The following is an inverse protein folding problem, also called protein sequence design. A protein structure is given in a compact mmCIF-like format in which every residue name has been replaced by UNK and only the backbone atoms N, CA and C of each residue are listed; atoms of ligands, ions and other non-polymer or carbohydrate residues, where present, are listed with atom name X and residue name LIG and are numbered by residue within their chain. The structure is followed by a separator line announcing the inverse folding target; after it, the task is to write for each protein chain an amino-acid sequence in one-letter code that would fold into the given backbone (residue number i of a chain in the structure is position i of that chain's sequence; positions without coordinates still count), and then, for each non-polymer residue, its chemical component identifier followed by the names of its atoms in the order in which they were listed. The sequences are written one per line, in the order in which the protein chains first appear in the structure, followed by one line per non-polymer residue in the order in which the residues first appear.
data_IF_915269294793
#
_entry.id   IF_915269294793
#
_cell.length_a   1.000
_cell.length_b   1.000
_cell.length_c   1.000
_cell.angle_alpha   90.00
_cell.angle_beta   90.00
_cell.angle_gamma   90.00
#
_symmetry.space_group_name_H-M   'P 1'
#
loop_
_entity.id
_entity.type
_entity.pdbx_description
1 polymer ?
#
# COMPACT_ATOMS: atom_id res chain seq x y z
N UNK A 1 -15.36 -7.94 -2.31
CA UNK A 1 -13.81 -7.77 -1.01
C UNK A 1 -13.51 -5.96 -1.11
N UNK A 2 -13.50 -5.58 0.06
CA UNK A 2 -13.06 -4.05 1.07
C UNK A 2 -11.96 -4.41 1.69
N UNK A 3 -11.28 -3.40 0.93
CA UNK A 3 -9.76 -3.77 1.80
C UNK A 3 -9.70 -1.85 2.55
N UNK A 4 -9.56 -1.66 3.26
CA UNK A 4 -8.36 -0.56 4.40
C UNK A 4 -6.95 -0.26 4.11
N UNK A 5 -6.56 0.64 3.01
CA UNK A 5 -4.65 0.54 3.06
C UNK A 5 -4.71 1.99 4.01
N UNK A 6 -3.90 1.57 4.64
CA UNK A 6 -2.98 2.49 5.21
C UNK A 6 -1.40 2.08 4.95
N UNK A 7 -0.93 3.57 4.36
CA UNK A 7 0.68 3.81 4.03
C UNK A 7 0.88 4.68 4.67
N UNK A 8 2.47 5.01 4.27
CA UNK A 8 3.61 5.80 4.96
C UNK A 8 3.23 6.47 5.89
N UNK A 9 2.77 6.25 7.40
CA UNK A 9 2.54 6.19 8.04
C UNK A 9 3.63 6.94 9.41
N UNK A 10 4.91 6.36 9.09
CA UNK A 10 5.72 6.81 9.62
C UNK A 10 6.12 7.06 11.15
N UNK A 11 5.56 6.33 11.63
CA UNK A 11 5.44 6.27 13.33
C UNK A 11 6.73 6.51 14.12
N UNK A 12 6.77 7.83 15.21
CA UNK A 12 8.04 7.98 15.94
C UNK A 12 7.72 8.15 17.11
N UNK A 13 8.92 8.72 17.70
CA UNK A 13 8.87 9.44 18.98
C UNK A 13 7.89 10.45 18.35
N UNK A 14 7.91 11.59 19.33
CA UNK A 14 6.89 12.84 19.17
C UNK A 14 7.81 14.12 19.20
N UNK A 15 7.98 15.13 17.95
CA UNK A 15 9.24 15.62 18.00
C UNK A 15 10.84 15.20 16.91
N UNK A 16 10.41 14.08 16.58
CA UNK A 16 11.36 13.61 15.07
C UNK A 16 11.51 14.96 14.30
N UNK A 17 12.56 15.08 13.47
CA UNK A 17 12.59 16.05 12.27
C UNK A 17 12.91 14.86 11.56
N UNK A 18 12.03 14.94 10.40
CA UNK A 18 11.51 14.19 9.13
C UNK A 18 12.00 15.60 8.07
N UNK A 19 12.42 15.35 6.94
CA UNK A 19 12.57 15.78 5.85
C UNK A 19 11.05 16.32 5.49
N UNK A 20 10.75 17.39 3.71
CA UNK A 20 9.61 17.65 3.64
C UNK A 20 10.15 16.44 2.37
N UNK A 21 8.81 15.53 1.79
CA UNK A 21 8.61 15.19 0.24
C UNK A 21 8.25 15.97 -0.90
N UNK A 22 6.70 15.63 -0.97
CA UNK A 22 5.55 16.75 -1.35
C UNK A 22 5.09 17.73 -0.51
N UNK A 23 4.96 17.29 0.84
CA UNK A 23 4.54 18.12 1.99
C UNK A 23 5.17 18.22 2.58
N UNK A 24 4.85 18.98 4.15
CA UNK A 24 5.52 18.45 5.35
C UNK A 24 4.66 17.59 5.92
N UNK A 25 5.34 16.61 6.73
CA UNK A 25 5.49 15.29 7.12
C UNK A 25 5.34 15.97 8.67
N UNK A 26 3.76 15.28 9.31
CA UNK A 26 3.34 15.98 10.44
C UNK A 26 3.87 14.86 11.75
N UNK A 27 4.99 14.59 12.04
CA UNK A 27 5.11 14.01 12.96
C UNK A 27 4.88 13.75 14.40
N UNK A 28 4.31 14.94 14.73
CA UNK A 28 4.49 15.64 16.06
C UNK A 28 3.11 14.64 16.70
N UNK A 29 2.09 13.56 16.06
CA UNK A 29 0.72 12.94 16.51
C UNK A 29 0.56 11.55 15.00
N UNK A 30 1.97 11.09 14.49
CA UNK A 30 1.76 10.38 13.68
C UNK A 30 0.67 9.07 14.34
N UNK A 31 1.03 8.38 15.71
CA UNK A 31 0.07 7.98 16.41
C UNK A 31 -1.57 7.79 16.54
N UNK A 32 -2.10 8.98 16.81
CA UNK A 32 -3.17 9.45 17.04
C UNK A 32 -3.97 9.15 15.04
N UNK A 33 -2.91 9.87 14.35
CA UNK A 33 -3.72 9.65 13.07
C UNK A 33 -3.96 8.26 12.20
N UNK A 34 -2.99 7.41 12.57
CA UNK A 34 -2.79 6.09 12.63
C UNK A 34 -4.12 5.64 13.38
N UNK A 35 -3.97 5.80 14.50
CA UNK A 35 -5.39 4.82 15.00
C UNK A 35 -6.54 5.57 14.64
N UNK A 36 -6.74 6.85 13.89
CA UNK A 36 -8.30 7.62 13.53
C UNK A 36 -8.42 6.48 11.83
N UNK A 37 -6.87 6.54 11.28
CA UNK A 37 -7.12 5.61 10.00
C UNK A 37 -7.68 4.11 10.42
N UNK A 38 -7.14 3.39 11.19
CA UNK A 38 -7.86 1.66 11.42
C UNK A 38 -9.08 1.58 11.97
N UNK A 39 -9.61 3.08 13.23
CA UNK A 39 -10.50 3.45 13.47
C UNK A 39 -11.71 3.51 12.10
N UNK A 40 -11.33 4.02 11.24
CA UNK A 40 -11.94 4.21 9.77
C UNK A 40 -12.18 2.95 9.21
N UNK A 41 -11.02 2.04 8.93
CA UNK A 41 -11.57 0.67 8.72
C UNK A 41 -12.41 0.06 9.18
N UNK A 42 -12.47 0.21 10.82
CA UNK A 42 -13.51 -0.66 11.49
C UNK A 42 -14.86 -0.10 10.99
N UNK A 43 -14.63 0.88 11.03
CA UNK A 43 -16.50 1.90 11.10
C UNK A 43 -16.99 1.89 9.34
N UNK A 44 -15.79 1.90 8.59
CA UNK A 44 -16.40 1.04 7.36
C UNK A 44 -16.33 -0.11 7.06
N UNK A 45 -16.44 -1.24 8.08
CA UNK A 45 -16.34 -2.37 7.82
C UNK A 45 -15.63 -3.55 6.62
N UNK A 46 -14.66 -2.85 6.56
CA UNK A 46 -13.94 -3.38 5.58
C UNK A 46 -13.78 -5.18 6.13
N UNK A 47 -12.65 -6.05 4.63
CA UNK A 47 -12.60 -7.34 4.92
C UNK A 47 -11.52 -7.53 5.28
N UNK A 48 -10.67 -6.55 5.30
CA UNK A 48 -9.23 -6.36 5.55
C UNK A 48 -8.55 -5.10 5.67
N UNK A 49 -7.82 -4.88 6.60
CA UNK A 49 -6.55 -3.82 6.78
C UNK A 49 -5.40 -4.09 5.97
N UNK A 50 -4.63 -3.57 5.00
CA UNK A 50 -3.47 -3.50 4.85
C UNK A 50 -2.58 -2.31 5.57
N UNK A 51 -1.43 -2.47 6.18
CA UNK A 51 -0.64 -1.73 6.20
C UNK A 51 0.60 -1.84 4.72
N UNK A 52 0.84 -0.78 4.55
CA UNK A 52 1.49 -1.09 3.30
C UNK A 52 2.72 -0.08 2.56
N UNK A 53 3.57 -0.72 3.92
CA UNK A 53 4.79 -0.04 4.53
C UNK A 53 5.06 1.70 5.25
N UNK A 54 6.06 1.57 5.11
CA UNK A 54 6.34 2.74 5.92
C UNK A 54 5.98 2.83 7.02
N UNK A 55 5.81 2.12 7.87
CA UNK A 55 4.88 1.93 9.33
C UNK A 55 5.20 3.10 10.25
N UNK A 56 6.80 2.84 10.13
CA UNK A 56 7.69 2.89 11.46
C UNK A 56 8.92 4.63 10.39
N UNK A 57 9.11 5.62 10.95
CA UNK A 57 9.71 6.45 10.50
C UNK A 57 11.62 6.12 10.35
N UNK A 58 12.08 5.15 11.12
CA UNK A 58 13.20 4.53 11.26
C UNK A 58 13.41 3.30 11.21
N UNK A 59 12.49 2.50 11.26
CA UNK A 59 12.31 1.20 11.46
C UNK A 59 12.84 0.56 12.75
N UNK A 60 12.40 1.32 13.87
CA UNK A 60 12.37 1.32 15.23
C UNK A 60 11.59 0.04 15.54
N UNK A 61 11.78 -0.67 16.84
CA UNK A 61 11.18 -1.49 17.62
C UNK A 61 10.04 -1.13 18.07
N UNK A 62 9.92 -0.07 18.70
CA UNK A 62 8.72 0.71 19.55
C UNK A 62 7.67 1.24 18.18
N UNK A 63 8.51 1.71 16.99
CA UNK A 63 7.13 2.19 16.28
C UNK A 63 6.84 0.82 15.53
N UNK A 64 7.45 0.31 14.89
CA UNK A 64 7.12 -1.28 14.40
C UNK A 64 6.10 -1.61 15.03
N UNK A 65 6.12 -2.42 16.24
CA UNK A 65 5.84 -2.73 16.85
C UNK A 65 4.11 -2.69 17.23
N UNK A 66 4.83 -1.02 17.69
CA UNK A 66 3.02 -0.27 17.99
C UNK A 66 2.32 -0.23 17.13
N UNK A 67 2.54 -0.05 16.22
CA UNK A 67 1.67 0.02 14.56
C UNK A 67 1.32 -1.44 14.77
N UNK A 68 1.95 -2.37 14.50
CA UNK A 68 1.39 -3.81 14.63
C UNK A 68 0.49 -4.03 15.57
N UNK A 69 0.68 -3.47 16.84
CA UNK A 69 -0.04 -3.77 18.14
C UNK A 69 -1.19 -3.02 17.86
N UNK A 70 -1.55 -2.20 17.29
CA UNK A 70 -2.70 -1.09 17.00
C UNK A 70 -3.82 -1.60 16.19
N UNK A 71 -2.95 -1.95 15.00
CA UNK A 71 -3.78 -2.87 13.96
C UNK A 71 -4.08 -4.60 14.41
N UNK A 72 -3.65 -5.20 15.39
CA UNK A 72 -3.84 -6.25 15.86
C UNK A 72 -5.39 -6.09 16.89
N UNK A 73 -5.34 -4.96 17.86
CA UNK A 73 -6.32 -4.80 18.31
C UNK A 73 -7.73 -4.49 17.77
N UNK A 74 -7.64 -4.23 16.05
CA UNK A 74 -9.01 -3.85 15.54
C UNK A 74 -9.96 -5.41 15.21
N UNK A 75 -8.90 -6.20 15.48
CA UNK A 75 -9.81 -7.55 15.40
C UNK A 75 -10.10 -8.02 13.61
N UNK A 76 -9.74 -7.21 12.82
CA UNK A 76 -9.77 -6.87 11.39
C UNK A 76 -8.55 -8.05 11.40
N UNK A 77 -8.86 -8.92 9.65
CA UNK A 77 -7.36 -9.65 8.78
C UNK A 77 -6.27 -8.03 8.55
N UNK A 78 -5.12 -8.62 9.08
CA UNK A 78 -4.39 -6.95 8.48
C UNK A 78 -3.08 -8.09 7.63
N UNK A 79 -2.91 -7.58 6.33
CA UNK A 79 -1.55 -7.78 6.04
C UNK A 79 -0.59 -6.60 6.48
N UNK A 80 0.86 -7.14 6.13
CA UNK A 80 1.46 -5.86 6.59
C UNK A 80 2.60 -6.08 5.53
N UNK A 81 2.75 -5.14 4.80
CA UNK A 81 3.96 -5.27 4.14
C UNK A 81 5.12 -4.25 4.76
N UNK A 82 6.42 -4.32 4.69
CA UNK A 82 7.22 -3.57 5.04
C UNK A 82 8.01 -2.96 4.03
N UNK A 83 7.92 -1.31 3.82
CA UNK A 83 8.82 -0.55 3.22
C UNK A 83 9.47 -0.31 3.60
N UNK A 84 11.12 0.91 3.01
CA UNK A 84 11.98 1.15 2.95
C UNK A 84 12.66 1.80 4.24
N UNK A 85 11.71 2.80 5.18
CA UNK A 85 11.90 3.20 6.27
C UNK A 85 11.82 1.82 7.53
N UNK A 86 10.82 1.36 7.13
CA UNK A 86 10.94 0.22 8.13
C UNK A 86 12.31 -0.53 8.19
N UNK A 87 13.47 -1.04 7.39
CA UNK A 87 14.08 -1.43 6.77
C UNK A 87 15.67 -0.60 7.36
N UNK A 88 15.65 0.61 7.88
CA UNK A 88 16.60 1.50 8.30
C UNK A 88 17.81 0.97 9.04
N UNK A 89 17.16 0.82 10.38
CA UNK A 89 17.67 0.14 11.45
C UNK A 89 17.77 -1.15 11.51
N UNK A 90 16.92 -2.00 11.23
CA UNK A 90 16.80 -3.62 10.85
C UNK A 90 16.38 -4.23 9.69
N UNK A 91 16.14 -4.78 8.80
CA UNK A 91 15.32 -5.31 7.50
C UNK A 91 14.71 -5.93 8.03
N UNK A 92 14.48 -6.70 9.36
CA UNK A 92 13.40 -7.63 9.40
C UNK A 92 12.74 -7.22 11.07
N UNK A 93 12.89 -5.72 10.95
CA UNK A 93 12.05 -5.41 12.02
C UNK A 93 10.49 -5.11 12.44
N UNK A 94 9.57 -5.32 11.03
CA UNK A 94 8.20 -6.04 10.41
C UNK A 94 8.36 -7.42 10.69
N UNK A 95 9.24 -8.18 10.69
CA UNK A 95 9.30 -9.41 10.70
C UNK A 95 8.94 -9.86 11.98
N UNK A 96 10.05 -9.12 12.78
CA UNK A 96 10.07 -9.91 14.07
C UNK A 96 9.22 -8.50 14.98
N UNK A 97 8.39 -8.02 14.76
CA UNK A 97 7.16 -6.68 15.04
C UNK A 97 6.05 -7.90 15.07
N UNK A 98 5.67 -8.69 13.90
CA UNK A 98 4.56 -9.72 13.67
C UNK A 98 4.80 -10.67 14.72
N UNK A 99 5.87 -11.16 14.79
CA UNK A 99 6.31 -12.40 15.53
C UNK A 99 6.23 -12.30 17.09
N UNK A 100 6.45 -11.16 17.58
CA UNK A 100 6.88 -10.38 18.94
C UNK A 100 5.23 -10.45 19.16
N UNK A 101 4.30 -9.56 18.77
CA UNK A 101 3.16 -9.15 19.00
C UNK A 101 2.19 -11.09 19.10
N UNK A 102 2.44 -11.79 17.93
CA UNK A 102 1.99 -13.00 17.51
C UNK A 102 0.57 -12.66 17.46
N UNK A 103 -0.46 -12.01 17.26
CA UNK A 103 -1.92 -11.66 16.83
C UNK A 103 -2.26 -12.56 15.86
N UNK A 104 -3.05 -13.06 15.91
CA UNK A 104 -3.71 -14.46 14.99
C UNK A 104 -4.54 -13.33 13.37
N UNK A 105 -4.68 -12.39 13.80
CA UNK A 105 -5.21 -11.86 12.81
C UNK A 105 -4.58 -11.00 12.39
N UNK A 106 -3.05 -10.91 11.77
CA UNK A 106 -1.82 -9.52 11.81
C UNK A 106 -0.84 -11.01 11.19
N UNK A 107 -0.77 -10.84 9.81
CA UNK A 107 0.24 -11.59 8.96
C UNK A 107 1.22 -10.35 8.43
N UNK A 108 2.43 -11.02 8.09
CA UNK A 108 3.29 -10.15 6.80
C UNK A 108 2.57 -11.05 5.32
N UNK A 109 2.29 -10.12 4.31
CA UNK A 109 1.87 -10.65 2.70
C UNK A 109 2.82 -11.82 2.74
N UNK A 110 2.20 -12.40 1.73
CA UNK A 110 2.45 -13.61 1.13
C UNK A 110 2.57 -13.33 -0.36
N UNK A 111 3.93 -14.09 -0.94
CA UNK A 111 3.43 -13.85 -2.33
C UNK A 111 2.76 -15.08 -3.11
N UNK A 112 2.68 -16.03 -2.52
CA UNK A 112 1.77 -17.34 -2.48
C UNK A 112 -0.31 -16.51 -2.55
N UNK A 113 -0.27 -15.81 -1.79
CA UNK A 113 -1.33 -14.99 -1.39
C UNK A 113 -2.37 -15.79 -0.66
N UNK A 114 -3.69 -15.12 -0.25
CA UNK A 114 -4.40 -15.67 0.04
C UNK A 114 -5.87 -15.51 -0.68
N UNK A 115 -6.71 -16.27 -0.56
CA UNK A 115 -8.27 -16.02 -1.41
C UNK A 115 -9.22 -15.49 -0.56
N UNK A 116 -9.98 -14.01 -0.81
CA UNK A 116 -11.01 -13.18 0.28
C UNK A 116 -11.87 -12.93 -0.69
N UNK A 117 -13.15 -13.32 -0.77
CA UNK A 117 -14.38 -13.39 -1.24
C UNK A 117 -13.94 -13.23 -2.70
N UNK A 118 -13.35 -14.31 -3.66
CA UNK A 118 -13.01 -14.56 -4.53
C UNK A 118 -11.91 -13.86 -5.26
N UNK A 119 -11.22 -12.68 -4.39
CA UNK A 119 -9.80 -12.57 -4.96
C UNK A 119 -8.76 -12.88 -4.30
N UNK A 120 -7.38 -12.90 -5.17
CA UNK A 120 -6.62 -13.33 -4.55
C UNK A 120 -5.88 -12.06 -3.63
N UNK A 121 -5.45 -12.10 -2.39
CA UNK A 121 -4.22 -10.93 -1.92
C UNK A 121 -3.43 -11.38 -1.78
N UNK A 122 -2.71 -11.42 -2.15
CA UNK A 122 -0.71 -11.42 -2.39
C UNK A 122 0.38 -10.32 -2.42
N UNK A 123 1.28 -10.47 -2.54
CA UNK A 123 2.19 -9.19 -2.28
C UNK A 123 3.37 -9.61 -1.64
N UNK A 124 4.60 -8.41 -1.69
CA UNK A 124 5.71 -8.79 -1.62
C UNK A 124 6.38 -7.67 -0.34
N UNK A 125 7.03 -7.69 0.95
CA UNK A 125 7.60 -7.16 1.64
C UNK A 125 9.17 -6.24 1.01
N UNK A 126 9.49 -5.18 1.25
CA UNK A 126 10.63 -4.62 0.71
C UNK A 126 12.24 -5.54 2.02
N UNK A 127 12.68 -5.68 1.17
CA UNK A 127 14.32 -6.51 1.40
C UNK A 127 15.61 -5.15 1.39
N UNK A 128 16.23 -4.80 1.91
CA UNK A 128 16.92 -3.47 1.74
C UNK A 128 18.75 -4.52 2.02
N UNK A 129 19.30 -4.41 0.65
CA UNK A 129 20.99 -4.61 0.89
C UNK A 129 21.56 -3.86 1.66
N UNK A 130 22.75 -4.12 1.91
CA UNK A 130 23.99 -2.75 2.57
C UNK A 130 24.40 -1.43 1.91
N UNK A 131 23.66 -1.98 0.71
CA UNK A 131 24.05 -0.73 -0.55
C UNK A 131 22.91 0.43 -0.63
N UNK A 132 21.84 -0.42 0.31
CA UNK A 132 20.68 0.35 0.55
C UNK A 132 19.59 0.42 -0.34
N UNK A 133 19.88 -1.04 -1.48
CA UNK A 133 19.10 -1.04 -2.48
C UNK A 133 17.59 -1.50 -2.24
N UNK A 134 16.66 -1.45 -2.54
CA UNK A 134 15.41 -1.61 -1.93
C UNK A 134 14.69 -3.69 -3.35
N UNK A 135 14.76 -4.51 -2.66
CA UNK A 135 14.20 -5.42 -3.97
C UNK A 135 13.23 -6.16 -3.03
N UNK A 136 12.11 -6.76 -3.81
CA UNK A 136 11.25 -7.23 -2.86
C UNK A 136 11.06 -8.93 -2.26
N UNK A 137 10.99 -8.71 -1.25
CA UNK A 137 11.01 -10.27 -0.42
C UNK A 137 10.33 -11.53 -0.96
N UNK A 138 10.16 -11.34 -1.96
CA UNK A 138 9.58 -12.41 -2.64
C UNK A 138 8.98 -12.26 -4.35
N UNK A 139 8.44 -13.33 -4.96
CA UNK A 139 8.32 -13.23 -6.31
C UNK A 139 7.22 -13.61 -6.35
N UNK A 140 5.97 -13.11 -7.61
CA UNK A 140 4.41 -14.11 -7.62
C UNK A 140 5.02 -15.35 -8.33
N UNK A 141 4.38 -16.31 -7.06
CA UNK A 141 4.06 -17.69 -7.94
C UNK A 141 2.61 -18.14 -8.70
N UNK A 142 2.78 -17.79 -9.83
CA UNK A 142 1.64 -17.34 -10.47
C UNK A 142 1.36 -18.87 -11.17
N UNK A 143 1.82 -19.82 -10.93
CA UNK A 143 1.89 -21.45 -11.69
C UNK A 143 0.69 -21.83 -10.76
N UNK A 144 0.20 -21.22 -9.62
CA UNK A 144 -0.61 -22.03 -8.44
C UNK A 144 -1.70 -21.09 -8.32
N UNK A 145 -1.99 -20.18 -9.27
CA UNK A 145 -3.36 -19.23 -9.01
C UNK A 145 -3.98 -19.66 -10.36
N UNK A 146 -5.28 -19.32 -10.14
CA UNK A 146 -6.17 -19.72 -11.33
C UNK A 146 -6.70 -18.51 -12.45
N UNK A 147 -7.85 -18.32 -12.59
CA UNK A 147 -8.74 -16.93 -12.96
C UNK A 147 -8.95 -15.53 -12.28
N UNK A 148 -8.82 -16.32 -11.17
CA UNK A 148 -9.38 -14.90 -9.93
C UNK A 148 -8.69 -13.58 -9.76
N UNK A 149 -9.12 -12.86 -9.84
CA UNK A 149 -8.43 -10.89 -10.06
C UNK A 149 -7.63 -11.14 -8.89
N UNK A 150 -6.11 -10.44 -9.27
CA UNK A 150 -5.21 -10.34 -8.06
C UNK A 150 -5.51 -8.74 -7.49
N UNK A 151 -5.06 -8.97 -6.25
CA UNK A 151 -4.71 -7.29 -5.69
C UNK A 151 -3.20 -8.22 -4.89
N UNK A 152 -2.31 -7.42 -5.62
CA UNK A 152 -0.85 -7.14 -5.73
C UNK A 152 -0.35 -6.15 -4.34
N UNK A 153 -0.14 -6.31 -3.12
CA UNK A 153 0.21 -5.47 -2.36
C UNK A 153 2.27 -5.23 -2.43
N UNK A 154 2.53 -3.98 -2.67
CA UNK A 154 4.15 -3.68 -2.42
C UNK A 154 4.22 -2.32 -2.04
N UNK A 155 5.38 -1.97 -1.13
CA UNK A 155 5.92 -0.70 -0.79
C UNK A 155 5.65 0.57 -2.20
N UNK A 156 6.61 -0.47 -3.30
CA UNK A 156 7.07 0.51 -4.08
C UNK A 156 6.45 -0.07 -5.50
N UNK A 157 5.81 1.35 -6.52
CA UNK A 157 5.27 1.41 -8.00
C UNK A 157 6.00 0.17 -7.76
N UNK A 158 5.23 -0.46 -9.17
CA UNK A 158 5.52 -1.38 -10.12
C UNK A 158 6.02 -0.77 -11.67
N UNK A 159 5.04 0.20 -11.97
CA UNK A 159 5.19 0.39 -12.90
C UNK A 159 5.17 2.27 -12.45
N UNK A 160 6.81 2.31 -13.34
CA UNK A 160 7.15 3.79 -13.04
C UNK A 160 6.35 5.03 -12.96
N UNK A 161 6.16 6.16 -11.90
CA UNK A 161 5.35 7.60 -11.86
C UNK A 161 6.23 8.57 -12.67
N UNK A 162 7.80 8.33 -12.56
CA UNK A 162 8.67 9.32 -12.73
C UNK A 162 8.26 10.17 -13.97
N UNK A 163 8.10 9.87 -14.64
CA UNK A 163 7.91 10.67 -16.15
C UNK A 163 6.47 11.64 -15.86
N UNK A 164 5.60 11.04 -14.68
CA UNK A 164 3.95 12.22 -14.51
C UNK A 164 4.99 12.93 -13.29
N UNK A 165 5.51 12.55 -12.12
CA UNK A 165 5.91 13.48 -11.39
C UNK A 165 6.79 14.27 -11.77
N UNK A 166 7.89 14.22 -13.00
CA UNK A 166 8.80 14.81 -13.45
C UNK A 166 7.92 16.58 -14.46
N UNK A 167 7.01 15.90 -15.01
CA UNK A 167 6.74 17.24 -15.48
C UNK A 167 5.49 17.76 -14.39
N UNK A 168 5.20 17.34 -13.69
CA UNK A 168 4.95 17.96 -12.39
C UNK A 168 6.32 19.17 -11.87
N UNK A 169 7.13 19.01 -11.98
CA UNK A 169 8.33 19.38 -11.27
C UNK A 169 8.86 18.57 -9.74
N UNK A 170 8.05 17.53 -9.59
CA UNK A 170 7.99 16.81 -8.41
C UNK A 170 9.04 15.89 -8.49
N UNK A 171 9.73 15.56 -7.47
CA UNK A 171 10.87 14.46 -7.08
C UNK A 171 10.11 13.59 -6.97
N UNK A 172 10.73 12.12 -7.74
CA UNK A 172 10.75 11.00 -7.97
C UNK A 172 11.13 9.83 -6.72
N UNK A 173 10.79 9.60 -5.84
CA UNK A 173 11.66 8.57 -4.87
C UNK A 173 12.59 7.05 -6.13
N UNK A 174 13.32 6.39 -5.37
CA UNK A 174 13.86 5.57 -5.55
C UNK A 174 13.28 4.35 -6.27
N UNK A 175 13.28 3.36 -7.24
CA UNK A 175 12.59 2.42 -8.09
C UNK A 175 12.84 0.75 -7.49
N UNK A 176 12.22 0.39 -7.23
CA UNK A 176 12.41 -1.08 -6.78
C UNK A 176 13.40 -2.06 -7.64
N UNK A 177 14.52 -2.45 -7.40
CA UNK A 177 15.63 -2.94 -8.31
C UNK A 177 15.26 -3.97 -9.22
N UNK A 178 14.31 -4.69 -8.62
CA UNK A 178 13.53 -5.92 -9.34
C UNK A 178 12.31 -6.18 -9.62
N UNK A 179 12.05 -4.77 -9.85
CA UNK A 179 10.49 -4.39 -10.02
C UNK A 179 9.76 -5.33 -11.01
N UNK A 180 10.75 -5.19 -12.39
CA UNK A 180 10.64 -5.92 -13.64
C UNK A 180 10.33 -7.48 -13.31
N UNK A 181 11.00 -8.04 -12.86
CA UNK A 181 11.00 -9.44 -12.13
C UNK A 181 9.77 -9.69 -11.42
N UNK A 182 9.33 -8.27 -11.23
CA UNK A 182 7.76 -8.99 -9.73
C UNK A 182 6.45 -8.75 -10.92
N UNK A 183 6.89 -7.82 -12.02
CA UNK A 183 5.76 -7.30 -12.39
C UNK A 183 5.17 -8.29 -13.75
N UNK A 184 6.49 -9.10 -14.49
CA UNK A 184 6.02 -9.41 -15.40
C UNK A 184 5.52 -11.27 -15.62
N UNK A 185 5.38 -11.73 -13.92
CA UNK A 185 4.42 -12.95 -14.48
C UNK A 185 3.10 -12.63 -14.27
N UNK A 186 3.18 -10.95 -13.45
CA UNK A 186 1.64 -10.65 -13.55
C UNK A 186 1.22 -10.40 -14.33
N UNK A 187 1.84 -9.42 -15.12
CA UNK A 187 1.15 -9.34 -16.68
C UNK A 187 1.33 -10.87 -18.01
N UNK A 188 2.06 -11.56 -17.65
CA UNK A 188 1.72 -12.61 -18.39
C UNK A 188 0.49 -13.37 -17.96
N UNK A 189 -0.55 -13.37 -17.04
CA UNK A 189 -1.18 -14.03 -16.64
C UNK A 189 -2.16 -13.56 -17.40
N UNK A 190 -2.09 -12.32 -17.84
CA UNK A 190 -3.67 -11.61 -18.50
C UNK A 190 -4.67 -12.18 -18.47
N UNK A 191 -4.53 -11.94 -16.59
CA UNK A 191 -6.20 -11.49 -16.01
C UNK A 191 -5.94 -10.33 -15.04
N UNK A 192 -7.11 -9.80 -14.56
CA UNK A 192 -7.29 -8.54 -13.92
C UNK A 192 -5.95 -8.37 -12.63
N UNK A 193 -5.54 -7.83 -12.86
CA UNK A 193 -3.96 -7.57 -11.68
C UNK A 193 -4.68 -6.16 -11.18
N UNK A 194 -4.34 -6.24 -9.74
CA UNK A 194 -4.81 -4.62 -9.43
C UNK A 194 -3.10 -4.35 -8.34
N UNK A 195 -2.41 -3.61 -8.83
CA UNK A 195 -1.23 -3.30 -7.85
C UNK A 195 -1.12 -2.08 -7.15
N UNK A 196 -1.14 -2.19 -5.59
CA UNK A 196 -1.20 -1.21 -4.84
C UNK A 196 0.07 -0.66 -4.32
N UNK A 197 0.53 0.25 -4.11
CA UNK A 197 1.49 0.75 -3.79
C UNK A 197 1.29 2.15 -2.64
N UNK A 198 2.46 2.38 -2.15
CA UNK A 198 2.49 4.01 -1.53
C UNK A 198 3.85 4.55 -1.75
N UNK A 199 4.79 4.41 -0.92
CA UNK A 199 6.09 5.02 -1.14
C UNK A 199 6.19 6.65 -1.97
N UNK A 200 5.59 6.93 -3.09
CA UNK A 200 5.24 7.86 -4.07
C UNK A 200 4.35 9.40 -3.00
N UNK A 201 4.16 9.19 -2.23
CA UNK A 201 3.41 9.97 -1.15
C UNK A 201 2.06 10.84 -1.86
N UNK A 202 2.04 10.10 -3.13
CA UNK A 202 0.73 10.71 -3.91
C UNK A 202 -0.53 9.61 -4.56
N UNK A 203 -1.54 10.28 -4.62
CA UNK A 203 -2.68 9.72 -5.29
C UNK A 203 -2.60 10.12 -6.43
N UNK A 204 -2.06 8.54 -7.53
CA UNK A 204 -1.77 8.68 -9.36
C UNK A 204 -1.88 6.97 -9.33
N UNK A 205 -2.73 7.02 -10.43
CA UNK A 205 -2.93 5.85 -11.00
C UNK A 205 -2.63 5.33 -12.20
N UNK A 206 -2.21 4.22 -13.19
CA UNK A 206 -2.02 3.98 -14.35
C UNK A 206 -2.56 2.61 -15.10
N UNK A 207 -2.61 2.48 -16.24
CA UNK A 207 -3.09 1.22 -16.49
C UNK A 207 -2.63 0.81 -17.91
N UNK A 208 -2.15 -0.39 -17.56
CA UNK A 208 -1.51 -1.08 -18.48
C UNK A 208 -1.44 -2.31 -18.75
N UNK A 209 -2.35 -2.67 -20.58
CA UNK A 209 -2.92 -3.82 -20.61
C UNK A 209 -3.85 -4.62 -19.39
N UNK A 210 -3.53 -5.54 -18.39
CA UNK A 210 -4.27 -6.36 -17.35
C UNK A 210 -3.99 -5.61 -16.47
N UNK A 211 -2.80 -4.91 -16.02
CA UNK A 211 -2.52 -3.96 -14.78
C UNK A 211 -3.32 -3.05 -14.25
N UNK A 212 -4.12 -2.59 -13.36
CA UNK A 212 -4.24 -1.55 -12.92
C UNK A 212 -2.94 -1.32 -11.43
N UNK A 213 -2.12 -0.14 -11.53
CA UNK A 213 -1.72 0.19 -10.52
C UNK A 213 -2.36 1.55 -9.75
N UNK A 214 -2.52 1.77 -8.46
CA UNK A 214 -2.77 2.38 -7.50
C UNK A 214 -1.96 2.82 -7.04
N UNK A 215 -1.27 3.94 -6.76
CA UNK A 215 -0.40 4.55 -5.91
C UNK A 215 -0.95 5.26 -4.47
N UNK A 216 -1.10 4.81 -3.33
CA UNK A 216 -1.90 5.82 -2.32
C UNK A 216 -1.54 7.02 -1.66
N UNK A 217 -2.27 7.98 -1.53
CA UNK A 217 -1.76 9.10 -0.41
C UNK A 217 -1.02 8.30 0.79
N UNK A 218 0.01 9.28 1.32
CA UNK A 218 1.06 8.98 2.24
C UNK A 218 -0.20 9.52 3.61
N UNK A 219 -0.38 8.68 5.12
CA UNK A 219 -0.86 9.08 6.21
C UNK A 219 -0.33 9.99 6.73
N UNK A 220 1.11 10.26 6.60
CA UNK A 220 2.12 11.31 7.57
C UNK A 220 1.85 12.79 6.95
N UNK A 221 1.14 12.86 5.39
CA UNK A 221 0.75 13.99 5.07
C UNK A 221 -0.19 14.57 5.01
N UNK A 222 -0.82 15.69 5.18
CA UNK A 222 -2.27 16.07 5.05
C UNK A 222 -2.49 15.82 3.43
N UNK A 223 -3.80 15.48 3.38
CA UNK A 223 -4.74 15.14 4.38
C UNK A 223 -5.01 14.45 5.39
N UNK A 224 -4.12 13.39 5.36
CA UNK A 224 -4.00 12.10 6.31
C UNK A 224 -4.90 11.42 5.87
N UNK A 225 -4.68 10.69 4.57
CA UNK A 225 -5.79 9.66 3.38
C UNK A 225 -5.58 8.32 4.20
N UNK A 226 -6.94 7.71 4.18
CA UNK A 226 -6.78 6.09 4.33
C UNK A 226 -7.50 6.04 2.79
N UNK A 227 -7.29 4.95 2.12
CA UNK A 227 -7.57 4.19 0.99
C UNK A 227 -8.62 3.23 1.15
N UNK A 228 -9.77 3.31 0.32
CA UNK A 228 -10.94 1.89 0.54
C UNK A 228 -10.67 1.42 -0.71
N UNK A 229 -10.61 0.13 -0.77
CA UNK A 229 -10.21 -0.57 -2.10
C UNK A 229 -11.39 -1.47 -1.96
N UNK A 230 -12.40 -1.68 -3.00
CA UNK A 230 -13.20 -2.16 -3.43
C UNK A 230 -13.00 -3.16 -4.42
N UNK A 231 -13.43 -4.51 -4.85
CA UNK A 231 -12.85 -4.89 -5.68
C UNK A 231 -14.27 -6.54 -5.50
N UNK A 232 -14.73 -6.02 -6.88
CA UNK A 232 -15.93 -7.05 -7.39
C UNK A 232 -15.81 -7.49 -8.43
N UNK A 233 -16.22 -9.51 -8.79
CA UNK A 233 -16.09 -10.01 -9.44
C UNK A 233 -17.72 -10.43 -9.73
N UNK A 234 -17.88 -10.23 -11.19
CA UNK A 234 -18.96 -10.69 -11.46
C UNK A 234 -19.10 -11.52 -13.01
N UNK A 235 -19.33 -12.68 -12.66
CA UNK A 235 -18.92 -13.76 -13.55
C UNK A 235 -17.30 -13.33 -14.78
N UNK A 236 -17.63 -12.73 -15.77
CA UNK A 236 -16.30 -12.04 -16.34
C UNK A 236 -16.02 -10.75 -16.68
N UNK A 237 -16.54 -10.14 -15.50
CA UNK A 237 -16.19 -8.57 -15.43
C UNK A 237 -15.96 -8.52 -13.85
N UNK A 238 -14.75 -7.98 -14.23
CA UNK A 238 -14.20 -7.60 -12.41
C UNK A 238 -14.58 -5.94 -12.15
N UNK A 239 -14.87 -5.35 -11.24
CA UNK A 239 -15.28 -4.06 -11.27
C UNK A 239 -13.65 -3.38 -9.74
N UNK A 240 -13.23 -2.41 -10.16
CA UNK A 240 -12.79 -1.63 -8.56
C UNK A 240 -13.44 -0.35 -8.78
N UNK A 241 -13.12 -0.02 -7.51
CA UNK A 241 -13.22 1.16 -6.76
C UNK A 241 -12.18 1.60 -5.82
N UNK A 242 -12.50 3.05 -5.81
CA UNK A 242 -11.14 3.19 -4.70
C UNK A 242 -11.94 4.34 -4.62
N UNK A 243 -11.72 4.95 -3.10
CA UNK A 243 -12.49 5.83 -2.36
C UNK A 243 -11.29 5.96 -1.48
N UNK A 244 -10.65 8.01 -1.56
CA UNK A 244 -9.35 8.24 -0.35
C UNK A 244 -10.20 9.06 0.13
N UNK A 245 -10.19 9.15 1.68
CA UNK A 245 -10.70 9.52 2.57
C UNK A 245 -9.90 10.25 3.61
N UNK A 246 -10.27 11.61 3.82
CA UNK A 246 -9.07 12.59 4.39
C UNK A 246 -9.85 12.36 5.59
N UNK A 247 -8.74 12.15 6.76
CA UNK A 247 -8.98 12.22 8.08
C UNK A 247 -9.56 13.71 8.74
N UNK A 248 -8.46 14.74 8.05
CA UNK A 248 -8.37 16.14 8.20
C UNK A 248 -9.20 16.98 6.94
N UNK A 249 -9.82 16.88 6.38
CA UNK A 249 -10.50 17.70 5.03
C UNK A 249 -10.43 18.68 5.36
N UNK A 250 -10.15 19.37 6.26
CA UNK A 250 -10.02 21.09 6.05
C UNK A 250 -8.70 21.33 6.17
N UNK A 251 -7.60 21.04 5.90
CA UNK A 251 -6.49 20.74 5.75
C UNK A 251 -6.32 21.23 4.25
N UNK A 252 -5.83 22.15 3.73
CA UNK A 252 -5.19 22.28 2.55
C UNK A 252 -4.23 21.44 1.88
N UNK A 253 -4.13 20.83 1.20
CA UNK A 253 -3.05 19.90 0.21
C UNK A 253 -2.12 20.96 -0.05
N UNK A 254 -1.13 20.48 0.31
CA UNK A 254 0.09 21.44 -0.56
C UNK A 254 0.79 20.35 -1.75
N UNK A 255 0.64 18.94 -1.55
CA UNK A 255 1.61 18.17 -2.87
C UNK A 255 0.12 18.09 -3.93
N UNK A 256 0.37 17.83 -5.33
CA UNK A 256 -0.24 17.58 -5.84
C UNK A 256 -1.10 16.72 -6.09
N UNK A 257 -1.93 15.90 -6.98
CA UNK A 257 -3.06 14.99 -6.67
C UNK A 257 -3.16 14.75 -8.36
N UNK A 258 -2.59 13.75 -8.81
CA UNK A 258 -2.94 12.97 -10.10
C UNK A 258 -4.25 12.37 -10.28
N UNK A 259 -5.16 11.83 -8.79
CA UNK A 259 -6.33 11.28 -9.55
C UNK A 259 -7.24 12.10 -8.45
N UNK A 260 -8.66 11.85 -8.75
CA UNK A 260 -9.65 12.12 -7.62
C UNK A 260 -9.31 11.15 -6.97
N UNK A 261 -10.35 11.61 -5.57
CA UNK A 261 -10.17 10.83 -4.18
C UNK A 261 -11.38 10.06 -4.39
N UNK A 262 -12.53 9.45 -5.76
CA UNK A 262 -13.23 8.33 -6.14
C UNK A 262 -13.35 8.50 -7.50
N UNK A 263 -12.95 7.36 -7.73
CA UNK A 263 -12.30 6.34 -9.04
C UNK A 263 -13.08 5.03 -9.09
N UNK A 264 -13.33 4.61 -10.01
CA UNK A 264 -14.12 3.47 -10.45
C UNK A 264 -13.35 2.56 -12.35
N UNK A 265 -12.86 1.12 -11.94
CA UNK A 265 -12.35 1.04 -13.11
C UNK A 265 -13.45 0.02 -13.55
N UNK A 266 -13.26 -1.16 -14.72
CA UNK A 266 -13.66 -1.91 -15.08
C UNK A 266 -13.27 -2.48 -15.79
N UNK A 267 -12.66 -3.88 -15.56
CA UNK A 267 -12.00 -5.03 -16.39
C UNK A 267 -13.02 -6.11 -16.98
N UNK A 268 -12.73 -5.91 -18.81
CA UNK A 268 -13.27 -6.48 -19.66
C UNK A 268 -12.55 -6.17 -20.55
N UNK A 269 -12.45 -7.70 -21.62
CA UNK A 269 -11.98 -7.78 -22.98
C UNK A 269 -10.40 -7.96 -22.69
N UNK A 270 -10.19 -8.30 -21.70
CA UNK A 270 -8.33 -8.45 -21.35
C UNK A 270 -7.97 -6.52 -20.82
N UNK A 271 -8.51 -5.72 -20.68
CA UNK A 271 -8.12 -4.26 -20.47
C UNK A 271 -8.98 -3.81 -18.92
N UNK A 272 -8.36 -2.71 -18.41
CA UNK A 272 -9.10 -2.10 -17.44
C UNK A 272 -9.58 -0.67 -18.33
N UNK A 273 -11.03 -0.21 -17.80
CA UNK A 273 -11.55 1.18 -18.69
C UNK A 273 -11.66 1.75 -17.32
N UNK A 274 -11.57 2.94 -17.00
CA UNK A 274 -12.02 4.25 -16.29
C UNK A 274 -13.38 3.79 -16.59
N UNK A 275 -14.36 4.03 -15.62
CA UNK A 275 -16.15 4.39 -15.39
C UNK A 275 -16.86 5.65 -15.00
N UNK A 276 -15.38 6.21 -14.03
CA UNK A 276 -15.88 7.41 -13.65
C UNK A 276 -14.66 8.49 -12.94
#
# INVERSE_FOLDING_TARGET
MKLGIVTDSHLGPGGTRVGAWHSEYYMSDTVTAFRYALQSCVEEGVDGVVLLGDISNSGDDWSVETGVRLAAKTGLTTWVVSGNHDCFERVEAVRDAVGRVGARNVRLVASEGAMVEGVRVAGASIAMDDTWVSRADGRPDVSRWGDEPVVWLTHYPLISFEETTQEAGLLYGDELADREEVLRPLVERHQPTVVVSGHVHLRVDSVAGPELQLACAALVEPPFEVTFLDVERRERQVSVRVENVALVPSLTVRAPTFASPKREWVFEAGEWRTTS
#
